data_IF_409341805499
#
_entry.id   IF_409341805499
#
_cell.length_a   1.000
_cell.length_b   1.000
_cell.length_c   1.000
_cell.angle_alpha   90.00
_cell.angle_beta   90.00
_cell.angle_gamma   90.00
#
_symmetry.space_group_name_H-M   'P 1'
#
loop_
_entity.id
_entity.type
_entity.pdbx_description
1 polymer ?
#
# COMPACT_ATOMS: atom_id res chain seq x y z
N UNK A 1 6.19 -25.47 -17.89
CA UNK A 1 4.59 -25.21 -17.51
C UNK A 1 4.69 -25.12 -15.63
N UNK A 2 4.20 -23.86 -15.49
CA UNK A 2 4.40 -23.88 -13.67
C UNK A 2 3.13 -24.27 -13.21
N UNK A 3 3.72 -25.26 -12.40
CA UNK A 3 2.34 -26.28 -11.34
C UNK A 3 1.61 -25.18 -10.88
N UNK A 4 0.55 -26.06 -10.55
CA UNK A 4 -0.49 -25.47 -10.05
C UNK A 4 -0.11 -24.68 -8.79
N UNK A 5 0.03 -23.22 -7.73
CA UNK A 5 0.13 -22.91 -6.90
C UNK A 5 -0.77 -23.11 -5.74
N UNK A 6 -0.92 -23.80 -4.58
CA UNK A 6 -1.67 -24.92 -3.43
C UNK A 6 -2.18 -23.45 -3.29
N UNK A 7 -3.69 -23.36 -3.52
CA UNK A 7 -5.03 -22.44 -3.10
C UNK A 7 -4.92 -22.03 -1.98
N UNK A 8 -4.49 -22.75 -0.88
CA UNK A 8 -4.27 -22.94 0.67
C UNK A 8 -3.00 -21.97 1.03
N UNK A 9 -1.77 -22.50 -0.18
CA UNK A 9 -0.11 -21.59 0.39
C UNK A 9 -0.84 -20.44 -0.31
N UNK A 10 -1.46 -20.38 -1.35
CA UNK A 10 -1.53 -18.74 -1.87
C UNK A 10 -2.25 -17.93 -1.23
N UNK A 11 -3.65 -18.21 -0.67
CA UNK A 11 -4.51 -17.75 0.62
C UNK A 11 -3.29 -17.28 1.95
N UNK A 12 -2.35 -18.34 2.28
CA UNK A 12 -1.39 -17.98 3.58
C UNK A 12 -1.01 -16.91 3.23
N UNK A 13 0.18 -16.72 2.53
CA UNK A 13 0.82 -16.37 2.26
C UNK A 13 0.14 -14.13 1.44
N UNK A 14 -1.78 -14.37 0.76
CA UNK A 14 -2.05 -13.33 0.97
C UNK A 14 -2.35 -12.61 2.25
N UNK A 15 -2.49 -13.64 3.47
CA UNK A 15 -2.74 -13.61 4.19
C UNK A 15 -1.29 -12.89 5.59
N UNK A 16 -0.41 -13.44 5.25
CA UNK A 16 0.84 -13.11 5.71
C UNK A 16 0.91 -11.75 5.43
N UNK A 17 1.66 -11.47 4.08
CA UNK A 17 1.72 -10.20 3.29
C UNK A 17 0.61 -9.15 4.06
N UNK A 18 -0.46 -9.39 3.64
CA UNK A 18 -1.51 -8.44 4.18
C UNK A 18 -1.39 -8.01 5.85
N UNK A 19 -1.50 -8.84 6.54
CA UNK A 19 -0.91 -8.78 8.06
C UNK A 19 0.60 -7.90 7.81
N UNK A 20 1.61 -8.31 7.25
CA UNK A 20 2.54 -7.11 7.29
C UNK A 20 2.55 -6.21 6.95
N UNK A 21 1.60 -5.24 6.01
CA UNK A 21 1.47 -4.27 5.16
C UNK A 21 0.83 -3.49 6.39
N UNK A 22 -0.45 -4.00 6.98
CA UNK A 22 -1.05 -3.66 8.19
C UNK A 22 -0.05 -2.76 9.05
N UNK A 23 0.90 -3.89 9.72
CA UNK A 23 1.72 -3.43 10.83
C UNK A 23 2.14 -2.15 10.46
N UNK A 24 2.88 -1.89 8.94
CA UNK A 24 4.10 -1.17 8.24
C UNK A 24 2.95 0.16 8.51
N UNK A 25 1.41 0.24 8.07
CA UNK A 25 0.60 1.18 7.48
C UNK A 25 0.53 1.72 9.40
N UNK A 26 0.19 0.87 10.00
CA UNK A 26 -0.19 1.46 11.26
C UNK A 26 1.28 2.24 12.03
N UNK A 27 2.15 1.42 11.89
CA UNK A 27 3.94 2.37 12.25
C UNK A 27 4.04 4.06 11.52
N UNK A 28 3.38 3.83 10.26
CA UNK A 28 3.75 4.91 9.38
C UNK A 28 3.06 5.85 9.58
N UNK A 29 1.83 5.76 10.04
CA UNK A 29 0.27 6.41 10.38
C UNK A 29 0.56 6.89 11.19
N UNK A 30 1.60 6.37 12.46
CA UNK A 30 1.74 7.11 13.54
C UNK A 30 2.54 7.72 13.94
N UNK A 31 4.05 7.51 13.28
CA UNK A 31 5.11 8.35 12.72
C UNK A 31 4.54 9.49 12.23
N UNK A 32 4.21 9.51 10.69
CA UNK A 32 3.70 11.09 10.12
C UNK A 32 2.73 11.85 11.00
N UNK A 33 1.53 11.00 11.53
CA UNK A 33 0.50 11.94 12.87
C UNK A 33 1.78 12.65 13.51
N UNK A 34 2.48 12.11 14.38
CA UNK A 34 3.38 12.82 15.16
C UNK A 34 4.69 13.72 14.80
N UNK A 35 5.19 13.44 13.17
CA UNK A 35 5.78 14.45 12.82
C UNK A 35 4.77 16.04 12.65
N UNK A 36 4.17 15.48 11.49
CA UNK A 36 2.80 16.48 11.69
C UNK A 36 2.26 17.53 13.12
N UNK A 37 2.08 17.04 13.75
CA UNK A 37 1.48 17.27 15.01
C UNK A 37 2.57 18.32 15.71
N UNK A 38 3.85 17.95 15.46
CA UNK A 38 5.07 18.81 16.52
C UNK A 38 5.79 18.01 17.11
N UNK A 39 4.79 16.82 17.51
CA UNK A 39 5.54 16.06 18.64
C UNK A 39 6.93 15.24 18.42
N UNK A 40 7.19 14.93 17.24
CA UNK A 40 8.25 14.56 16.90
C UNK A 40 8.91 15.67 15.64
N UNK A 41 10.04 16.70 16.43
CA UNK A 41 10.74 17.42 15.36
C UNK A 41 11.06 16.76 14.61
N UNK A 42 11.09 17.03 13.10
CA UNK A 42 11.77 16.81 11.99
C UNK A 42 12.76 18.38 11.27
N UNK A 43 13.55 17.84 10.46
CA UNK A 43 14.07 19.14 9.94
C UNK A 43 13.38 19.68 8.34
N UNK A 44 12.83 20.83 8.67
CA UNK A 44 12.36 21.20 7.16
C UNK A 44 12.88 20.42 6.11
N UNK A 45 11.49 19.64 5.09
CA UNK A 45 11.81 19.46 4.14
C UNK A 45 11.67 17.67 4.18
N UNK A 46 12.15 17.13 5.39
CA UNK A 46 12.43 15.70 5.61
C UNK A 46 11.12 15.51 6.39
N UNK A 47 9.99 15.85 6.62
CA UNK A 47 9.24 15.43 7.15
C UNK A 47 7.99 14.06 5.94
N UNK A 48 7.70 13.39 6.87
CA UNK A 48 6.35 12.74 5.92
C UNK A 48 5.15 13.28 5.45
N UNK A 49 5.57 13.86 4.76
CA UNK A 49 4.05 13.96 3.50
C UNK A 49 2.88 13.82 3.43
N UNK A 50 2.77 12.25 4.29
CA UNK A 50 1.90 11.16 3.55
C UNK A 50 0.65 11.44 3.64
N UNK A 51 -0.39 10.72 2.83
CA UNK A 51 -1.72 11.00 3.31
C UNK A 51 -2.31 10.13 4.62
N UNK A 52 -3.46 10.87 5.09
CA UNK A 52 -3.75 10.31 6.03
C UNK A 52 -4.48 9.17 6.51
N UNK A 53 -4.35 8.49 7.46
CA UNK A 53 -4.79 6.61 7.97
C UNK A 53 -7.09 6.88 6.77
N UNK A 54 -7.97 7.78 6.60
CA UNK A 54 -8.53 7.90 6.69
C UNK A 54 -8.73 7.91 5.09
N UNK A 55 -8.03 9.03 4.56
CA UNK A 55 -7.22 8.71 3.24
C UNK A 55 -6.80 7.76 2.09
N UNK A 56 -6.02 6.66 3.17
CA UNK A 56 -5.76 5.43 2.38
C UNK A 56 -6.38 4.34 2.77
N UNK A 57 -7.77 4.23 3.36
CA UNK A 57 -8.93 3.77 3.66
C UNK A 57 -9.57 3.38 2.66
N UNK A 58 -10.01 5.10 2.61
CA UNK A 58 -11.16 6.05 1.27
C UNK A 58 -10.46 4.97 0.23
N UNK A 59 -9.48 5.32 -0.29
CA UNK A 59 -8.33 4.75 -1.59
C UNK A 59 -8.73 3.24 -1.57
N UNK A 60 -8.51 2.62 -0.57
CA UNK A 60 -8.77 0.79 -0.34
C UNK A 60 -10.24 0.48 -1.03
N UNK A 61 -11.39 0.99 -0.44
CA UNK A 61 -12.58 1.02 -1.01
C UNK A 61 -12.91 1.23 -2.19
N UNK A 62 -12.41 2.36 -2.74
CA UNK A 62 -12.71 2.52 -4.34
C UNK A 62 -11.78 1.69 -5.02
N UNK A 63 -10.83 1.39 -4.72
CA UNK A 63 -10.29 0.67 -5.41
C UNK A 63 -10.04 -1.02 -5.26
N UNK A 64 -10.85 -1.23 -4.62
CA UNK A 64 -11.34 -2.78 -4.14
C UNK A 64 -12.75 -3.01 -5.00
N UNK A 65 -13.47 -1.74 -4.54
CA UNK A 65 -15.14 -1.53 -5.71
C UNK A 65 -14.75 -1.44 -7.23
N UNK A 66 -13.12 -1.33 -7.57
CA UNK A 66 -13.15 -1.10 -8.89
C UNK A 66 -12.57 -2.59 -9.59
N UNK A 67 -12.44 -3.16 -8.61
CA UNK A 67 -11.38 -4.66 -8.83
C UNK A 67 -10.06 -4.01 -9.83
N UNK A 68 -9.58 -2.88 -9.32
CA UNK A 68 -8.24 -2.41 -9.11
C UNK A 68 -6.96 -3.30 -10.22
N UNK A 69 -6.90 -4.03 -11.34
CA UNK A 69 -5.49 -4.68 -11.69
C UNK A 69 -4.43 -4.10 -11.86
N UNK A 70 -4.43 -2.50 -12.26
CA UNK A 70 -3.35 -1.59 -12.84
C UNK A 70 -3.38 -0.45 -12.39
N UNK A 71 -2.61 -0.34 -11.34
CA UNK A 71 -1.92 0.70 -10.49
C UNK A 71 -1.33 2.10 -11.01
N UNK A 72 -1.02 3.27 -11.29
CA UNK A 72 -0.32 4.01 -11.95
C UNK A 72 -0.29 4.91 -10.69
N UNK A 73 0.71 4.89 -9.55
CA UNK A 73 0.95 5.98 -8.80
C UNK A 73 1.99 7.19 -9.24
N UNK A 74 1.87 8.79 -9.49
CA UNK A 74 2.49 10.05 -9.70
C UNK A 74 2.72 10.29 -7.94
N UNK A 75 4.29 10.74 -7.39
CA UNK A 75 4.30 10.96 -6.43
C UNK A 75 4.34 10.25 -4.97
N UNK A 76 5.34 8.85 -5.24
CA UNK A 76 4.87 7.66 -4.21
C UNK A 76 5.73 8.63 -2.79
N UNK A 77 6.85 9.20 -2.72
CA UNK A 77 7.43 10.47 -1.52
C UNK A 77 8.02 8.58 -0.66
N UNK A 78 7.30 8.25 0.66
CA UNK A 78 8.13 7.33 1.17
C UNK A 78 7.12 6.06 0.95
N UNK A 79 6.34 6.03 -0.17
CA UNK A 79 5.37 4.80 -0.33
C UNK A 79 4.03 4.04 0.54
N UNK A 80 3.68 5.35 1.56
CA UNK A 80 2.43 5.08 2.02
C UNK A 80 1.35 5.03 1.22
N UNK A 81 0.74 5.64 0.56
CA UNK A 81 -0.47 5.15 -0.58
C UNK A 81 -0.03 4.07 -1.14
N UNK A 82 1.07 4.07 -1.91
CA UNK A 82 1.49 2.60 -2.46
C UNK A 82 1.33 1.67 -1.81
N UNK A 83 1.01 1.18 -0.34
CA UNK A 83 0.85 0.25 0.42
C UNK A 83 -0.22 0.15 1.17
N UNK A 84 -1.33 1.13 1.36
CA UNK A 84 -2.88 1.23 1.06
C UNK A 84 -3.36 0.68 -0.54
N UNK A 85 -2.59 1.03 -1.64
CA UNK A 85 -3.55 0.22 -3.11
C UNK A 85 -2.62 -0.96 -3.02
N UNK A 86 -1.95 -1.87 -1.89
CA UNK A 86 -0.95 -3.03 -2.22
C UNK A 86 -2.11 -4.05 -1.57
N UNK A 87 -2.63 -3.37 -0.80
CA UNK A 87 -3.27 -4.11 0.62
C UNK A 87 -4.98 -4.29 -0.16
N UNK A 88 -5.42 -2.94 -0.81
CA UNK A 88 -6.89 -3.36 -1.78
C UNK A 88 -6.69 -4.57 -2.74
N UNK A 89 -5.31 -4.80 -3.65
CA UNK A 89 -4.97 -5.54 -4.49
C UNK A 89 -5.23 -6.61 -3.95
N UNK A 90 -4.63 -6.83 -2.80
CA UNK A 90 -4.41 -8.08 -1.81
C UNK A 90 -5.85 -9.15 -1.48
N UNK A 91 -6.74 -7.95 -0.39
CA UNK A 91 -7.78 -8.40 -0.56
C UNK A 91 -8.90 -9.15 -1.33
N UNK A 92 -8.73 -8.27 -2.94
CA UNK A 92 -9.43 -8.38 -3.99
C UNK A 92 -8.82 -9.87 -4.92
N UNK A 93 -7.69 -10.54 -4.22
CA UNK A 93 -6.59 -11.43 -5.05
C UNK A 93 -7.99 -12.95 -4.14
N UNK A 94 -8.06 -12.45 -3.04
CA UNK A 94 -8.97 -13.94 -2.23
C UNK A 94 -10.18 -14.19 -2.99
N UNK A 95 -10.82 -12.98 -4.08
CA UNK A 95 -11.83 -12.58 -4.57
C UNK A 95 -11.99 -12.47 -5.94
N UNK A 96 -11.16 -12.57 -6.76
CA UNK A 96 -11.37 -12.89 -8.24
C UNK A 96 -10.78 -13.99 -8.74
N UNK A 97 -10.91 -14.01 -10.25
CA UNK A 97 -10.57 -15.29 -10.63
C UNK A 97 -8.80 -15.12 -11.25
N UNK A 98 -8.10 -16.19 -10.60
CA UNK A 98 -7.02 -17.33 -9.86
C UNK A 98 -6.40 -16.20 -10.99
N UNK A 99 -5.41 -15.64 -10.96
CA UNK A 99 -4.09 -15.90 -12.30
C UNK A 99 -4.03 -14.39 -12.41
N UNK A 100 -5.15 -13.67 -12.67
CA UNK A 100 -5.16 -12.33 -13.04
C UNK A 100 -3.93 -11.43 -12.01
N UNK A 101 -2.86 -11.28 -13.31
CA UNK A 101 -1.73 -10.35 -12.83
C UNK A 101 -2.20 -9.06 -12.32
N UNK A 102 -1.02 -8.53 -11.05
CA UNK A 102 -1.52 -7.29 -10.53
C UNK A 102 -0.60 -6.68 -10.55
N UNK A 103 -0.53 -5.15 -10.67
CA UNK A 103 0.64 -4.28 -11.20
C UNK A 103 0.74 -3.03 -10.46
N UNK A 104 1.46 -2.71 -9.43
CA UNK A 104 1.46 -1.03 -9.37
C UNK A 104 2.86 -0.54 -9.75
N UNK A 105 2.88 0.77 -10.63
CA UNK A 105 3.66 1.35 -11.53
C UNK A 105 3.98 2.43 -10.27
N UNK A 106 4.79 2.64 -9.44
CA UNK A 106 5.19 4.19 -9.00
C UNK A 106 6.51 4.93 -10.01
N UNK A 107 6.13 6.27 -9.62
CA UNK A 107 6.74 7.40 -10.50
C UNK A 107 6.93 8.51 -9.56
N UNK A 108 8.27 8.46 -9.59
CA UNK A 108 9.10 9.58 -8.07
C UNK A 108 9.97 10.60 -8.58
N UNK A 109 9.39 11.78 -8.31
CA UNK A 109 10.95 12.59 -8.67
C UNK A 109 11.70 11.89 -7.27
N UNK A 110 13.07 12.20 -8.50
CA UNK A 110 14.31 11.94 -7.40
C UNK A 110 14.56 13.46 -7.16
N UNK A 111 14.60 13.35 -5.47
CA UNK A 111 14.74 14.66 -5.29
C UNK A 111 16.18 14.59 -4.66
N UNK A 112 17.02 14.29 -5.72
CA UNK A 112 18.75 14.02 -5.54
C UNK A 112 18.86 15.30 -5.81
N UNK A 113 19.09 16.01 -3.96
CA UNK A 113 20.60 17.05 -4.12
C UNK A 113 21.67 17.01 -5.23
#
# INVERSE_FOLDING_TARGET
MNSPVDLNDYTSLCSRVSGNINKILARLGEQSKRERSGEIKVLPGDEMLAITPDTGMFFKILLSAMHARRILEIGTSVGYSTLWFAEAMIQDATTGPEGAEKHIITVDMNHSK
#
